data_IF_448820168959
#
_entry.id   IF_448820168959
#
_cell.length_a   1.000
_cell.length_b   1.000
_cell.length_c   1.000
_cell.angle_alpha   90.00
_cell.angle_beta   90.00
_cell.angle_gamma   90.00
#
_symmetry.space_group_name_H-M   'P 1'
#
loop_
_entity.id
_entity.type
_entity.pdbx_description
1 polymer ?
#
# COMPACT_ATOMS: atom_id res chain seq x y z
N UNK A 1 36.76 34.23 6.97
CA UNK A 1 34.98 33.77 7.98
C UNK A 1 35.05 32.49 6.66
N UNK A 2 34.87 31.35 7.58
CA UNK A 2 35.12 30.22 6.91
C UNK A 2 33.40 29.57 6.50
N UNK A 3 33.29 29.34 5.39
CA UNK A 3 32.23 28.89 3.98
C UNK A 3 32.13 27.60 4.50
N UNK A 4 30.72 27.10 5.24
CA UNK A 4 30.80 25.96 6.00
C UNK A 4 30.79 24.68 4.87
N UNK A 5 31.74 23.61 5.18
CA UNK A 5 31.85 22.58 4.62
C UNK A 5 30.53 21.82 4.70
N UNK A 6 30.44 21.47 3.07
CA UNK A 6 29.37 20.88 2.42
C UNK A 6 29.25 19.51 2.93
N UNK A 7 28.47 18.64 4.12
CA UNK A 7 28.55 17.22 4.37
C UNK A 7 28.87 16.46 2.89
N UNK A 8 29.74 15.97 2.61
CA UNK A 8 29.95 15.13 1.68
C UNK A 8 28.45 14.06 2.20
N UNK A 9 27.18 14.08 0.88
CA UNK A 9 26.52 12.92 1.21
C UNK A 9 27.01 11.20 0.71
N UNK A 10 27.63 10.73 1.78
CA UNK A 10 27.51 9.13 1.32
C UNK A 10 26.95 8.83 1.03
N UNK A 11 26.31 8.34 -0.16
CA UNK A 11 25.69 7.64 -0.99
C UNK A 11 25.40 6.33 -0.12
N UNK A 12 24.96 5.73 1.34
CA UNK A 12 24.94 4.56 1.18
C UNK A 12 23.88 3.78 0.23
N UNK A 13 24.38 2.71 -0.11
CA UNK A 13 23.95 2.02 -0.95
C UNK A 13 22.19 1.51 -0.72
N UNK A 14 21.41 2.02 -1.79
CA UNK A 14 20.04 1.72 -1.34
C UNK A 14 19.89 0.60 -1.81
N UNK A 15 18.86 -0.66 -1.18
CA UNK A 15 18.85 -1.60 -2.00
C UNK A 15 17.12 -2.17 -2.09
N UNK A 16 17.03 -2.45 -3.12
CA UNK A 16 15.38 -3.00 -3.42
C UNK A 16 14.88 -3.97 -2.71
N UNK A 17 13.77 -3.64 -1.92
CA UNK A 17 13.65 -4.86 -0.86
C UNK A 17 11.81 -4.60 -1.60
N UNK A 18 11.64 -6.26 -2.07
CA UNK A 18 9.91 -6.47 -2.47
C UNK A 18 9.58 -6.36 -1.05
N UNK A 19 8.44 -5.64 -1.24
CA UNK A 19 7.30 -6.10 -0.04
C UNK A 19 6.32 -7.28 -0.61
N UNK A 20 6.33 -8.19 0.05
CA UNK A 20 5.02 -8.97 -0.20
C UNK A 20 3.52 -8.92 0.47
N UNK A 21 2.64 -9.25 -0.22
CA UNK A 21 1.39 -9.11 0.44
C UNK A 21 1.05 -10.38 1.64
N UNK A 22 0.53 -9.80 2.64
CA UNK A 22 -0.09 -10.84 3.59
C UNK A 22 -0.65 -12.21 2.81
N UNK A 23 -0.29 -13.31 3.56
CA UNK A 23 -0.65 -14.85 3.57
C UNK A 23 -1.87 -15.24 3.13
N UNK A 24 -3.02 -13.96 3.46
CA UNK A 24 -3.93 -14.14 2.54
C UNK A 24 -4.39 -13.97 0.99
N UNK A 25 -3.08 -13.35 0.60
CA UNK A 25 -3.07 -13.02 -1.15
C UNK A 25 -1.67 -13.69 -1.46
N UNK A 26 -1.42 -14.80 -1.03
CA UNK A 26 -0.52 -15.59 -1.36
C UNK A 26 1.05 -14.73 -1.86
N UNK A 27 0.70 -14.36 -0.27
CA UNK A 27 2.48 -13.51 -0.32
C UNK A 27 2.85 -12.67 -1.75
N UNK A 28 1.98 -12.61 -2.75
CA UNK A 28 2.24 -11.75 -4.53
C UNK A 28 3.21 -10.51 -4.01
N UNK A 29 3.70 -10.62 -4.48
CA UNK A 29 4.90 -9.14 -4.28
C UNK A 29 4.06 -7.51 -4.93
N UNK A 30 3.76 -6.88 -4.24
CA UNK A 30 2.76 -5.47 -4.34
C UNK A 30 3.58 -4.42 -4.74
N UNK A 31 5.16 -5.07 -4.89
CA UNK A 31 5.69 -4.02 -5.60
C UNK A 31 7.01 -3.38 -4.50
N UNK A 32 8.14 -3.03 -5.24
CA UNK A 32 9.70 -2.84 -4.55
C UNK A 32 9.97 -1.55 -4.18
N UNK A 33 9.90 -1.03 -2.57
CA UNK A 33 10.72 0.04 -2.26
C UNK A 33 12.40 -0.08 -2.49
N UNK A 34 12.60 1.26 -2.34
CA UNK A 34 13.91 1.54 -2.32
C UNK A 34 13.84 1.69 -1.13
N UNK A 35 15.29 1.63 -0.55
CA UNK A 35 15.48 2.15 1.14
C UNK A 35 16.91 1.54 1.24
N UNK A 36 17.46 2.80 2.30
CA UNK A 36 18.87 2.47 2.71
C UNK A 36 18.91 1.69 3.65
N UNK A 37 17.47 1.30 4.68
CA UNK A 37 17.85 0.48 5.62
C UNK A 37 16.38 -0.22 5.90
N UNK A 38 16.63 -1.25 5.91
CA UNK A 38 14.88 -2.19 5.96
C UNK A 38 14.14 -1.47 7.22
N UNK A 39 14.61 -0.78 8.25
CA UNK A 39 14.13 -0.18 9.34
C UNK A 39 13.33 0.69 8.73
N UNK A 40 13.54 1.64 7.61
CA UNK A 40 12.61 2.52 7.24
C UNK A 40 11.56 2.25 6.71
N UNK A 41 11.28 1.19 6.09
CA UNK A 41 9.81 0.47 5.69
C UNK A 41 8.78 0.35 6.33
N UNK A 42 9.07 0.28 7.96
CA UNK A 42 8.33 0.24 8.98
C UNK A 42 7.35 1.66 9.17
N UNK A 43 5.72 1.26 9.03
CA UNK A 43 4.88 2.06 8.89
C UNK A 43 4.67 3.07 7.47
N UNK A 44 5.24 2.37 6.43
CA UNK A 44 4.90 2.56 5.47
C UNK A 44 3.17 2.04 4.51
N UNK A 45 2.47 2.87 4.17
CA UNK A 45 1.30 2.00 3.36
C UNK A 45 1.70 2.08 2.13
N UNK A 46 1.34 0.99 1.33
CA UNK A 46 1.13 0.65 0.38
C UNK A 46 -0.49 0.60 -0.39
N UNK A 47 -0.47 0.92 -1.49
CA UNK A 47 -1.73 0.99 -1.98
C UNK A 47 -2.07 0.25 -3.22
N UNK A 48 -2.79 -1.16 -3.25
CA UNK A 48 -2.71 -2.08 -4.54
C UNK A 48 -4.41 -1.93 -4.98
N UNK A 49 -4.12 -1.96 -6.45
CA UNK A 49 -6.04 -2.60 -6.38
C UNK A 49 -5.73 -4.23 -6.33
N UNK A 50 -7.29 -4.42 -6.13
CA UNK A 50 -7.74 -5.47 -5.83
C UNK A 50 -7.63 -6.38 -7.00
N UNK A 51 -7.65 -6.27 -8.05
CA UNK A 51 -7.07 -6.51 -9.76
C UNK A 51 -6.17 -7.71 -9.22
N UNK A 52 -5.19 -6.80 -8.99
CA UNK A 52 -3.75 -6.85 -9.48
C UNK A 52 -3.53 -8.91 -8.29
N UNK A 53 -4.14 -8.58 -7.29
CA UNK A 53 -4.56 -9.28 -5.68
C UNK A 53 -4.92 -10.74 -6.49
N UNK A 54 -5.75 -10.95 -7.21
CA UNK A 54 -6.99 -11.68 -7.44
C UNK A 54 -7.21 -12.07 -8.27
N UNK A 55 -6.30 -11.01 -9.17
CA UNK A 55 -6.68 -11.40 -10.81
C UNK A 55 -7.93 -11.58 -11.28
N UNK A 56 -9.17 -11.26 -10.64
CA UNK A 56 -10.34 -10.83 -11.17
C UNK A 56 -10.20 -9.11 -11.38
N UNK A 57 -10.85 -9.20 -12.94
CA UNK A 57 -10.73 -7.92 -13.29
C UNK A 57 -12.16 -7.31 -12.71
N UNK A 58 -13.16 -7.33 -12.84
CA UNK A 58 -14.28 -7.18 -12.07
C UNK A 58 -13.97 -6.07 -10.79
N UNK A 59 -12.89 -6.74 -10.25
CA UNK A 59 -12.24 -5.81 -8.61
C UNK A 59 -11.35 -4.80 -8.78
N UNK A 60 -11.40 -4.64 -10.26
CA UNK A 60 -10.33 -2.72 -10.68
C UNK A 60 -10.80 -1.72 -9.62
N UNK A 61 -12.42 -2.15 -9.29
CA UNK A 61 -12.70 -0.57 -8.97
C UNK A 61 -12.35 -0.53 -7.24
N UNK A 62 -11.72 -1.33 -6.78
CA UNK A 62 -11.66 -1.73 -4.90
C UNK A 62 -10.12 -1.42 -5.17
N UNK A 63 -9.93 -0.27 -4.48
CA UNK A 63 -8.12 -0.09 -4.05
C UNK A 63 -8.04 -1.06 -2.35
N UNK A 64 -7.06 -1.53 -2.35
CA UNK A 64 -6.83 -1.98 -0.32
C UNK A 64 -5.41 -1.69 -0.50
N UNK A 65 -5.19 -0.63 0.35
CA UNK A 65 -4.19 -0.40 1.55
C UNK A 65 -3.60 -1.72 2.59
N UNK A 66 -2.16 -1.36 2.32
CA UNK A 66 -1.36 -2.26 3.15
C UNK A 66 -0.37 -1.47 4.36
N UNK A 67 -0.60 -1.63 5.05
CA UNK A 67 0.88 -1.38 6.14
C UNK A 67 1.94 -2.42 6.29
N UNK A 68 3.10 -1.87 6.24
CA UNK A 68 4.00 -2.74 6.63
C UNK A 68 4.60 -2.10 8.10
N UNK A 69 4.65 -3.37 8.73
CA UNK A 69 4.63 -4.02 9.84
C UNK A 69 5.89 -4.21 10.58
N UNK A 70 6.31 -5.36 9.56
CA UNK A 70 7.53 -6.03 10.02
C UNK A 70 8.76 -5.95 8.95
N UNK A 71 9.44 -6.30 9.01
CA UNK A 71 10.75 -6.49 7.84
C UNK A 71 11.74 -8.01 8.58
N UNK A 72 11.55 -8.68 7.77
CA UNK A 72 12.45 -10.00 7.95
C UNK A 72 13.43 -9.77 6.98
N UNK A 73 14.57 -11.24 7.42
CA UNK A 73 15.47 -11.13 6.09
C UNK A 73 15.57 -12.13 4.98
N UNK A 74 13.95 -12.27 5.11
CA UNK A 74 13.73 -13.19 3.76
C UNK A 74 12.32 -12.15 2.56
N UNK A 75 11.79 -10.89 3.29
CA UNK A 75 10.72 -9.98 3.16
C UNK A 75 10.19 -9.54 3.69
N UNK A 76 9.38 -8.61 3.81
CA UNK A 76 8.63 -7.28 4.34
C UNK A 76 7.06 -8.24 4.69
N UNK A 77 6.83 -8.28 5.75
CA UNK A 77 5.45 -8.67 6.39
C UNK A 77 4.41 -7.29 6.09
N UNK A 78 3.16 -7.74 5.68
CA UNK A 78 2.50 -6.39 5.51
C UNK A 78 1.03 -6.80 5.95
N UNK A 79 0.40 -5.94 7.01
CA UNK A 79 -0.87 -5.91 7.36
C UNK A 79 -1.87 -5.47 6.42
N UNK A 80 -3.18 -5.97 6.58
CA UNK A 80 -4.31 -5.06 5.95
C UNK A 80 -4.92 -4.28 6.48
N UNK A 81 -4.46 -2.80 6.33
CA UNK A 81 -5.63 -1.81 7.00
C UNK A 81 -7.29 -1.76 7.19
N UNK A 82 -7.19 -2.30 5.18
CA UNK A 82 -8.60 -2.12 4.82
C UNK A 82 -8.59 -1.35 3.43
N UNK A 83 -9.98 -1.84 2.87
CA UNK A 83 -10.29 -1.25 1.20
C UNK A 83 -10.82 -0.40 1.39
N UNK A 84 -11.09 0.37 0.16
CA UNK A 84 -11.37 1.42 -0.15
C UNK A 84 -12.09 1.16 -1.88
N UNK A 85 -13.04 1.70 -2.43
CA UNK A 85 -13.52 2.59 -3.64
C UNK A 85 -13.71 3.08 -4.06
N UNK A 86 -12.95 3.32 -5.45
CA UNK A 86 -12.60 4.46 -6.43
C UNK A 86 -14.21 5.10 -6.51
N UNK A 87 -13.39 6.64 -6.45
CA UNK A 87 -14.50 7.77 -6.20
C UNK A 87 -15.35 7.56 -7.49
N UNK A 88 -14.66 7.01 -8.86
CA UNK A 88 -14.90 6.91 -10.47
C UNK A 88 -15.97 5.67 -10.26
N UNK A 89 -16.21 4.80 -9.35
CA UNK A 89 -17.27 3.65 -9.45
C UNK A 89 -17.97 3.70 -8.54
N UNK A 90 -17.61 4.66 -7.28
CA UNK A 90 -18.95 5.26 -6.12
C UNK A 90 -19.81 6.46 -6.98
N UNK A 91 -19.16 7.32 -7.96
CA UNK A 91 -19.99 8.02 -8.95
C UNK A 91 -20.77 7.11 -9.70
N UNK A 92 -20.56 6.07 -10.34
CA UNK A 92 -21.02 5.05 -11.57
C UNK A 92 -22.28 4.57 -10.91
N UNK A 93 -22.13 4.72 -9.69
CA UNK A 93 -23.39 3.32 -9.07
C UNK A 93 -24.05 4.87 -8.98
N UNK A 94 -24.44 5.90 -8.58
CA UNK A 94 -25.29 7.29 -8.20
C UNK A 94 -26.06 7.53 -9.63
N UNK A 95 -27.72 7.75 -9.69
CA UNK A 95 -27.63 8.17 -10.80
C UNK A 95 -28.63 9.00 -10.21
N UNK A 96 -29.57 9.37 -11.51
CA UNK A 96 -30.45 10.58 -11.09
C UNK A 96 -32.16 10.03 -11.33
N UNK A 97 -32.87 10.35 -9.55
CA UNK A 97 -34.01 9.87 -9.63
C UNK A 97 -33.73 8.73 -9.05
N UNK A 98 -33.34 8.09 -8.20
CA UNK A 98 -32.76 7.11 -7.44
C UNK A 98 -32.56 7.69 -6.30
N UNK A 99 -32.60 6.97 -4.89
CA UNK A 99 -32.41 7.45 -3.96
C UNK A 99 -31.00 6.54 -3.18
N UNK A 100 -30.37 6.90 -2.77
CA UNK A 100 -28.61 6.70 -1.84
C UNK A 100 -28.86 6.12 -0.91
N UNK A 101 -29.20 5.07 -0.28
CA UNK A 101 -29.01 4.55 1.25
C UNK A 101 -27.59 3.85 1.30
N UNK A 102 -27.26 4.42 2.52
CA UNK A 102 -25.96 4.38 3.47
C UNK A 102 -26.15 4.27 4.49
N UNK A 103 -25.19 3.53 4.92
CA UNK A 103 -25.13 2.66 6.36
C UNK A 103 -23.86 2.07 7.04
N UNK A 104 -23.56 2.58 7.64
CA UNK A 104 -22.35 1.98 9.06
C UNK A 104 -22.19 1.68 10.04
N UNK A 105 -22.11 0.50 10.45
CA UNK A 105 -22.07 -0.46 11.35
C UNK A 105 -20.46 -0.56 11.90
N UNK A 106 -20.47 -0.15 13.21
CA UNK A 106 -19.11 -0.44 14.51
C UNK A 106 -19.11 -1.56 14.42
N UNK A 107 -18.19 -2.51 14.17
CA UNK A 107 -18.17 -3.84 14.46
C UNK A 107 -17.33 -3.52 16.09
N UNK A 108 -17.62 -4.03 17.22
CA UNK A 108 -16.82 -4.39 18.18
C UNK A 108 -16.35 -5.73 18.73
#
# INVERSE_FOLDING_TARGET
MAKPAAKAVIAKKKIWVPIKATKLFSEQVLGESFVEAPEQLMGRVASVSLMILTGDPQKQTVSVSFKVTGVTKEGVTTELIGYKLLPAAAKKLMRRKRDKIEDSFIVV
#
